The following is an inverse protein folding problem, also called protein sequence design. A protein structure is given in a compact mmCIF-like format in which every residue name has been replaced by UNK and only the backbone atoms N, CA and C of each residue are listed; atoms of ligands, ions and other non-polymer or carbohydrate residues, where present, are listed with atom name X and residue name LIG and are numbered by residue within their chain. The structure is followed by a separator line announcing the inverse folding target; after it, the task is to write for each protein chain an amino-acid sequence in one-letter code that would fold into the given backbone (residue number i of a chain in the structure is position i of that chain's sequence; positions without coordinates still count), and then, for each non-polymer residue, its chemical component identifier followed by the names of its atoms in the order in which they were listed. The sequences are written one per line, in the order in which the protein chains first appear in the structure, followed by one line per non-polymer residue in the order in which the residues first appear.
data_IF_275210678649
#
_entry.id   IF_275210678649
#
_cell.length_a   1.000
_cell.length_b   1.000
_cell.length_c   1.000
_cell.angle_alpha   90.00
_cell.angle_beta   90.00
_cell.angle_gamma   90.00
#
_symmetry.space_group_name_H-M   'P 1'
#
loop_
_entity.id
_entity.type
_entity.pdbx_description
1 polymer ?
#
# COMPACT_ATOMS: atom_id res chain seq x y z
N UNK A 1 -11.07 -26.11 -7.83
CA UNK A 1 -10.96 -24.65 -8.06
C UNK A 1 -9.82 -23.88 -7.60
N UNK A 2 -8.54 -23.45 -8.24
CA UNK A 2 -7.69 -22.97 -8.11
C UNK A 2 -8.46 -21.31 -7.55
N UNK A 3 -7.58 -20.80 -6.48
CA UNK A 3 -8.04 -19.39 -6.53
C UNK A 3 -6.74 -18.48 -6.34
N UNK A 4 -6.31 -17.85 -7.06
CA UNK A 4 -5.28 -17.01 -7.38
C UNK A 4 -4.95 -16.28 -5.69
N UNK A 5 -3.52 -16.19 -5.80
CA UNK A 5 -3.45 -15.92 -4.81
C UNK A 5 -3.49 -13.91 -4.82
N UNK A 6 -4.19 -13.67 -3.35
CA UNK A 6 -4.56 -12.56 -3.41
C UNK A 6 -3.27 -11.50 -2.92
N UNK A 7 -3.49 -10.48 -3.61
CA UNK A 7 -2.28 -9.28 -3.57
C UNK A 7 -2.77 -8.31 -2.58
N UNK A 8 -1.53 -7.82 -1.77
CA UNK A 8 -2.04 -6.72 -1.27
C UNK A 8 -0.61 -5.60 -1.14
N UNK A 9 -0.94 -4.14 -1.00
CA UNK A 9 -0.42 -3.34 -1.02
C UNK A 9 -0.42 -2.57 0.23
N UNK A 10 0.61 -1.89 0.78
CA UNK A 10 0.72 -0.90 2.40
C UNK A 10 0.32 1.09 1.82
N UNK A 11 -0.50 1.64 1.80
CA UNK A 11 -0.42 3.19 2.07
C UNK A 11 -0.05 3.72 3.30
N UNK A 12 0.58 4.82 3.34
CA UNK A 12 0.91 5.46 4.67
C UNK A 12 0.68 6.63 4.11
N UNK A 13 -0.69 6.92 4.96
CA UNK A 13 -1.37 8.34 5.04
C UNK A 13 -0.40 9.75 5.54
N UNK A 14 -0.31 10.35 5.22
CA UNK A 14 0.20 11.66 5.93
C UNK A 14 -0.71 12.93 5.57
N UNK A 15 -0.96 13.77 7.01
CA UNK A 15 -2.09 14.21 6.97
C UNK A 15 -1.17 16.25 7.06
N UNK A 16 -1.52 16.87 6.30
CA UNK A 16 -0.88 18.38 5.90
C UNK A 16 -1.67 19.35 6.03
N UNK A 17 -1.77 20.64 6.81
CA UNK A 17 -2.16 21.41 7.05
C UNK A 17 -4.02 21.36 6.49
N UNK A 18 -4.10 21.10 5.18
CA UNK A 18 -5.41 21.31 4.69
C UNK A 18 -5.18 19.64 4.19
N UNK A 19 -4.71 18.82 3.72
CA UNK A 19 -5.01 18.03 3.00
C UNK A 19 -4.49 16.99 3.24
N UNK A 20 -4.84 15.53 2.93
CA UNK A 20 -4.11 14.36 3.27
C UNK A 20 -3.61 14.04 2.12
N UNK A 21 -2.13 12.97 1.90
CA UNK A 21 -1.74 12.41 0.84
C UNK A 21 -1.61 11.00 1.59
N UNK A 22 -1.51 10.25 0.35
CA UNK A 22 -1.18 8.74 0.70
C UNK A 22 0.07 8.23 0.04
N UNK A 23 0.87 7.96 0.21
CA UNK A 23 2.42 7.07 -0.35
C UNK A 23 1.63 5.91 -0.17
N UNK A 24 3.00 4.77 -1.16
CA UNK A 24 3.04 3.57 -1.17
C UNK A 24 4.11 2.90 -0.67
N UNK A 25 4.09 1.50 -0.14
CA UNK A 25 5.59 0.88 0.33
C UNK A 25 6.13 0.61 -0.45
N UNK A 26 6.92 0.86 -1.05
CA UNK A 26 7.92 0.56 -2.81
C UNK A 26 8.91 -0.56 -2.36
N UNK A 27 9.85 -0.87 -1.24
CA UNK A 27 10.22 -1.52 -0.82
C UNK A 27 10.28 -1.52 0.86
N UNK A 28 11.07 -3.03 1.37
CA UNK A 28 11.24 -3.60 2.27
C UNK A 28 12.64 -3.87 2.52
N UNK A 29 13.61 -3.10 3.43
CA UNK A 29 14.61 -3.80 3.77
C UNK A 29 14.65 -4.62 4.80
N UNK A 30 15.35 -5.75 4.81
CA UNK A 30 15.00 -7.02 6.09
C UNK A 30 16.48 -6.77 7.24
N UNK A 31 17.05 -5.74 6.74
CA UNK A 31 18.35 -6.31 7.71
C UNK A 31 19.09 -4.51 7.84
N UNK A 32 18.64 -3.91 8.27
CA UNK A 32 17.93 -3.83 9.33
C UNK A 32 16.42 -3.20 8.68
N UNK A 33 15.24 -3.73 9.56
CA UNK A 33 13.93 -3.91 9.19
C UNK A 33 13.26 -2.48 9.06
N UNK A 34 13.36 -2.21 7.42
CA UNK A 34 13.36 -0.43 7.23
C UNK A 34 12.36 -0.89 6.23
N UNK A 35 11.13 -0.23 6.15
CA UNK A 35 10.32 0.06 4.94
C UNK A 35 10.61 1.56 4.57
N UNK A 36 10.24 1.55 2.99
CA UNK A 36 10.20 2.72 2.34
C UNK A 36 9.01 2.84 1.53
N UNK A 37 9.07 4.21 1.82
CA UNK A 37 7.29 4.57 0.70
C UNK A 37 7.32 5.84 0.05
N UNK A 38 6.84 5.80 -1.13
CA UNK A 38 7.00 6.75 -2.23
C UNK A 38 5.09 7.07 -2.76
N UNK A 39 5.45 8.47 -3.54
CA UNK A 39 4.28 8.66 -4.48
C UNK A 39 3.87 7.27 -5.51
N UNK A 40 2.93 6.97 -5.72
CA UNK A 40 3.14 6.50 -7.25
C UNK A 40 2.67 4.79 -7.13
N UNK A 41 3.09 4.30 -8.59
CA UNK A 41 2.07 3.28 -9.47
C UNK A 41 3.61 2.34 -9.10
N UNK A 42 4.05 2.38 -8.12
CA UNK A 42 5.25 1.11 -8.09
C UNK A 42 5.34 0.53 -6.59
N UNK A 43 4.12 0.56 -5.72
CA UNK A 43 3.96 0.20 -4.99
C UNK A 43 4.45 -1.83 -4.67
N UNK A 44 5.15 -2.17 -3.67
CA UNK A 44 5.35 -3.23 -3.39
C UNK A 44 4.05 -3.99 -3.07
N UNK A 45 4.00 -5.32 -3.85
CA UNK A 45 3.11 -6.39 -3.66
C UNK A 45 3.52 -7.75 -2.47
N UNK A 46 2.49 -7.58 -1.46
CA UNK A 46 2.42 -8.39 -0.19
C UNK A 46 2.02 -9.63 -0.31
N UNK A 47 1.88 -10.75 0.34
CA UNK A 47 1.16 -11.43 0.72
C UNK A 47 -0.19 -10.78 2.15
N UNK A 48 -1.27 -11.62 2.35
CA UNK A 48 -2.28 -11.43 2.93
C UNK A 48 -1.34 -10.81 4.57
N UNK A 49 -1.04 -12.05 4.77
CA UNK A 49 -0.30 -11.62 6.08
C UNK A 49 1.19 -11.04 6.33
N UNK A 50 2.13 -11.27 5.86
CA UNK A 50 3.16 -9.81 5.41
C UNK A 50 2.58 -8.72 5.54
N UNK A 51 1.50 -8.35 4.98
CA UNK A 51 1.24 -6.97 4.57
C UNK A 51 0.27 -6.43 5.95
N UNK A 52 -0.22 -7.19 6.95
CA UNK A 52 -0.90 -7.14 7.92
C UNK A 52 0.33 -7.05 8.71
N UNK A 53 1.11 -7.69 9.04
CA UNK A 53 2.05 -7.74 10.04
C UNK A 53 2.94 -6.70 9.80
N UNK A 54 3.60 -5.61 8.61
CA UNK A 54 4.17 -4.64 8.51
C UNK A 54 3.27 -3.60 8.72
N UNK A 55 1.80 -3.41 8.63
CA UNK A 55 1.27 -2.36 8.60
C UNK A 55 1.37 -2.30 10.19
N UNK A 56 1.10 -3.26 10.83
CA UNK A 56 1.08 -3.22 12.12
C UNK A 56 2.07 -2.87 12.77
N UNK A 57 3.09 -3.17 12.40
CA UNK A 57 4.58 -2.28 12.72
C UNK A 57 4.80 -0.95 12.32
N UNK A 58 4.20 -1.26 11.44
CA UNK A 58 4.10 0.82 10.82
C UNK A 58 2.98 1.40 11.78
N UNK A 59 2.26 0.84 12.46
CA UNK A 59 1.36 1.79 13.49
C UNK A 59 1.44 2.27 14.25
N UNK A 60 2.25 1.08 15.33
CA UNK A 60 3.26 0.47 16.33
C UNK A 60 3.95 2.03 16.48
N UNK A 61 4.40 2.12 15.04
CA UNK A 61 5.80 3.48 15.06
C UNK A 61 5.37 4.15 14.95
N UNK A 62 3.49 4.88 14.57
CA UNK A 62 3.07 6.18 15.01
C UNK A 62 2.89 6.37 13.63
N UNK A 63 3.16 5.70 12.60
CA UNK A 63 2.33 5.89 11.31
C UNK A 63 1.17 5.24 10.72
N UNK A 64 0.25 6.35 10.01
CA UNK A 64 -0.98 5.61 9.70
C UNK A 64 -1.19 4.58 8.30
N UNK A 65 -0.80 3.29 8.77
CA UNK A 65 -0.59 2.22 7.86
C UNK A 65 -1.64 1.54 7.59
N UNK A 66 -1.91 1.74 6.41
CA UNK A 66 -3.63 0.69 5.71
C UNK A 66 -3.03 -0.38 4.69
N UNK A 67 -3.66 -1.42 4.73
CA UNK A 67 -3.68 -2.67 3.86
C UNK A 67 -4.78 -2.99 2.84
N UNK A 68 -4.17 -2.58 1.50
CA UNK A 68 -5.24 -2.20 0.29
C UNK A 68 -4.94 -3.47 0.00
N UNK A 69 -6.16 -4.39 -0.75
CA UNK A 69 -6.12 -5.12 -1.99
C UNK A 69 -5.73 -4.43 -3.23
N UNK A 70 -5.03 -5.07 -3.89
CA UNK A 70 -4.27 -4.55 -5.24
C UNK A 70 -5.01 -3.52 -5.93
N UNK A 71 -6.50 -4.27 -6.77
CA UNK A 71 -7.33 -4.03 -7.75
C UNK A 71 -7.89 -2.51 -6.69
N UNK A 72 -7.99 -2.03 -5.57
CA UNK A 72 -8.33 -0.82 -4.90
C UNK A 72 -7.46 -0.01 -5.16
N UNK A 73 -6.14 -0.41 -5.20
CA UNK A 73 -4.73 0.34 -5.16
C UNK A 73 -4.46 0.66 -6.74
N UNK A 74 -5.27 -0.25 -7.69
CA UNK A 74 -5.18 0.44 -8.77
C UNK A 74 -6.09 1.35 -9.32
N UNK A 75 -7.28 1.48 -8.71
CA UNK A 75 -7.85 2.36 -8.73
C UNK A 75 -7.77 4.00 -8.64
N UNK A 76 -6.87 3.84 -7.36
CA UNK A 76 -6.77 5.10 -6.66
C UNK A 76 -5.63 5.24 -7.39
N UNK A 77 -4.50 4.80 -8.02
CA UNK A 77 -3.45 5.32 -8.80
C UNK A 77 -3.67 5.33 -10.39
N UNK A 78 -4.92 5.03 -10.95
CA UNK A 78 -5.15 4.88 -12.28
C UNK A 78 -6.86 5.00 -12.59
N UNK A 79 -7.43 6.17 -12.12
CA UNK A 79 -8.89 6.53 -11.95
C UNK A 79 -9.15 6.29 -13.25
N UNK A 80 -8.39 6.88 -14.14
CA UNK A 80 -8.57 6.99 -15.69
C UNK A 80 -8.65 5.77 -15.95
N UNK A 81 -7.89 4.54 -15.83
CA UNK A 81 -8.27 3.76 -16.46
C UNK A 81 -9.55 2.44 -16.24
N UNK A 82 -10.43 3.25 -14.64
CA UNK A 82 -11.46 2.60 -14.66
C UNK A 82 -12.90 3.30 -15.66
N UNK A 83 -12.74 4.88 -15.87
CA UNK A 83 -13.38 4.94 -16.91
C UNK A 83 -13.22 4.50 -18.21
N UNK A 84 -12.42 4.08 -19.02
CA UNK A 84 -11.96 4.06 -19.65
C UNK A 84 -12.76 2.45 -20.30
N UNK A 85 -13.05 1.32 -19.37
CA UNK A 85 -13.88 0.11 -19.16
C UNK A 85 -15.06 0.64 -19.55
N UNK A 86 -16.03 1.60 -19.66
CA UNK A 86 -17.03 1.98 -19.78
C UNK A 86 -17.89 1.91 -21.20
#
# INVERSE_FOLDING_TARGET
MARKAEQYVIGILSSYEDRTEIKYVTSVQTEPKVAKWEDGKDAMIFSKDYAKDLAFGLCVNGYAAIVMIKPDYLTLVNPESEDSNV
#
